data_IF_204898435061
#
_entry.id   IF_204898435061
#
_cell.length_a   1.000
_cell.length_b   1.000
_cell.length_c   1.000
_cell.angle_alpha   90.00
_cell.angle_beta   90.00
_cell.angle_gamma   90.00
#
_symmetry.space_group_name_H-M   'P 1'
#
loop_
_entity.id
_entity.type
_entity.pdbx_description
1 polymer ?
#
# COMPACT_ATOMS: atom_id res chain seq x y z
N UNK A 1 -4.94 4.87 31.37
CA UNK A 1 -3.98 4.15 30.49
C UNK A 1 -4.47 5.05 28.78
N UNK A 2 -4.15 5.83 28.09
CA UNK A 2 -4.35 6.39 26.82
C UNK A 2 -4.17 5.27 25.98
N UNK A 3 -5.06 4.23 25.27
CA UNK A 3 -4.57 3.37 24.32
C UNK A 3 -3.77 3.61 22.93
N UNK A 4 -2.94 3.31 22.81
CA UNK A 4 -2.51 3.88 21.47
C UNK A 4 -3.31 3.71 20.24
N UNK A 5 -3.70 4.63 19.86
CA UNK A 5 -4.88 4.43 18.91
C UNK A 5 -4.12 4.07 17.64
N UNK A 6 -4.43 3.57 16.46
CA UNK A 6 -4.20 3.16 15.13
C UNK A 6 -4.60 4.88 14.36
N UNK A 7 -3.34 5.32 13.97
CA UNK A 7 -2.89 6.65 13.13
C UNK A 7 -3.99 6.40 11.59
N UNK A 8 -4.16 7.33 11.61
CA UNK A 8 -5.39 7.08 10.37
C UNK A 8 -5.24 9.06 9.28
N UNK A 9 -3.96 9.09 8.39
CA UNK A 9 -3.67 9.95 7.72
C UNK A 9 -4.79 10.01 6.77
N UNK A 10 -5.05 11.73 6.45
CA UNK A 10 -6.21 12.32 5.20
C UNK A 10 -4.87 12.21 4.56
N UNK A 11 -4.99 11.96 3.07
CA UNK A 11 -4.38 11.63 1.96
C UNK A 11 -4.72 13.03 0.88
N UNK A 12 -3.46 13.24 0.62
CA UNK A 12 -3.55 14.86 -0.67
C UNK A 12 -3.38 14.28 -1.79
N UNK A 13 -3.27 15.44 -3.02
CA UNK A 13 -2.98 15.23 -4.35
C UNK A 13 -4.11 14.68 -4.96
N UNK A 14 -3.64 13.26 -6.08
CA UNK A 14 -4.28 12.42 -6.65
C UNK A 14 -5.42 11.34 -5.73
N UNK A 15 -4.91 11.28 -4.43
CA UNK A 15 -5.77 10.59 -3.44
C UNK A 15 -6.45 11.53 -2.25
N UNK A 16 -6.75 12.96 -2.71
CA UNK A 16 -7.44 13.50 -2.43
C UNK A 16 -9.05 12.96 -1.52
N UNK A 17 -9.37 13.34 -0.53
CA UNK A 17 -10.64 12.92 -0.43
C UNK A 17 -10.31 11.21 0.27
N UNK A 18 -9.05 10.52 0.48
CA UNK A 18 -9.15 9.20 0.72
C UNK A 18 -8.44 9.47 2.32
N UNK A 19 -9.00 8.30 3.08
CA UNK A 19 -8.18 8.30 4.23
C UNK A 19 -7.34 7.17 4.37
N UNK A 20 -6.21 6.81 4.84
CA UNK A 20 -4.96 5.74 4.78
C UNK A 20 -4.45 5.24 6.56
N UNK A 21 -4.22 3.77 6.28
CA UNK A 21 -3.55 3.88 7.17
C UNK A 21 -1.88 3.30 6.46
N UNK A 22 -1.21 3.41 7.07
CA UNK A 22 0.15 3.54 6.77
C UNK A 22 1.26 3.26 7.67
N UNK A 23 2.80 2.97 7.32
CA UNK A 23 3.81 2.20 8.33
C UNK A 23 4.94 3.41 7.89
N UNK A 24 5.72 3.76 8.61
CA UNK A 24 7.51 4.51 8.26
C UNK A 24 7.37 3.93 7.15
N UNK A 25 7.79 3.71 6.31
CA UNK A 25 8.89 3.52 4.89
C UNK A 25 10.59 3.73 5.26
N UNK A 26 11.00 4.85 6.43
CA UNK A 26 12.21 4.34 7.15
C UNK A 26 12.72 4.25 7.65
N UNK A 27 12.57 2.97 8.30
CA UNK A 27 12.62 1.79 9.50
C UNK A 27 11.66 0.74 9.40
N UNK A 28 10.87 0.62 8.09
CA UNK A 28 11.12 -0.74 7.85
C UNK A 28 11.89 -1.24 6.98
N UNK A 29 12.49 -2.66 7.51
CA UNK A 29 13.17 -3.23 7.28
C UNK A 29 13.18 -3.11 5.29
N UNK A 30 12.24 -4.30 4.94
CA UNK A 30 12.30 -4.18 3.73
C UNK A 30 12.35 -2.90 2.88
N UNK A 31 11.54 -2.18 3.39
CA UNK A 31 11.76 -0.79 2.62
C UNK A 31 13.11 -0.38 2.25
N UNK A 32 14.29 -0.25 3.64
CA UNK A 32 15.25 -0.02 3.42
C UNK A 32 15.99 -0.74 2.64
N UNK A 33 16.27 -1.98 2.62
CA UNK A 33 16.95 -2.96 1.97
C UNK A 33 16.68 -2.96 0.39
N UNK A 34 15.31 -2.43 0.04
CA UNK A 34 15.01 -2.41 -1.15
C UNK A 34 15.20 -1.20 -1.98
N UNK A 35 15.03 0.22 -0.62
CA UNK A 35 15.81 1.19 -1.28
C UNK A 35 17.23 0.95 -1.53
N UNK A 36 18.09 0.44 -0.77
CA UNK A 36 19.36 0.60 -0.70
C UNK A 36 19.91 -0.11 -1.65
N UNK A 37 19.53 -1.06 -2.31
CA UNK A 37 19.96 -2.28 -3.09
C UNK A 37 19.20 -1.60 -4.37
N UNK A 38 18.23 -1.21 -4.60
CA UNK A 38 17.91 -0.94 -6.10
C UNK A 38 18.88 0.68 -6.61
N UNK A 39 19.10 1.86 -5.14
CA UNK A 39 20.16 2.78 -5.48
C UNK A 39 21.54 2.34 -5.88
N UNK A 40 21.75 1.23 -4.57
CA UNK A 40 23.69 0.77 -5.08
C UNK A 40 23.60 0.16 -6.14
N UNK A 41 22.87 -0.91 -6.76
CA UNK A 41 23.37 -1.65 -7.93
C UNK A 41 22.75 -0.48 -9.23
N UNK A 42 22.09 0.17 -8.95
CA UNK A 42 21.31 1.20 -9.79
C UNK A 42 20.29 0.13 -11.36
N UNK A 43 19.29 -0.66 -9.88
CA UNK A 43 18.55 -1.23 -10.80
C UNK A 43 17.17 -1.01 -11.26
N UNK A 44 16.56 -1.53 -11.91
CA UNK A 44 15.60 -1.10 -12.90
C UNK A 44 14.36 -1.22 -11.61
N UNK A 45 14.49 -1.41 -10.29
CA UNK A 45 13.56 -1.45 -8.79
C UNK A 45 12.76 -0.08 -8.81
N UNK A 46 11.65 -0.08 -8.66
CA UNK A 46 11.00 1.71 -8.26
C UNK A 46 11.19 1.91 -7.19
N UNK A 47 11.53 1.09 -5.94
CA UNK A 47 12.34 1.49 -4.74
C UNK A 47 13.66 2.17 -4.32
N UNK A 48 14.07 2.33 -5.87
CA UNK A 48 15.02 3.30 -6.13
C UNK A 48 14.40 5.16 -6.37
N UNK A 49 13.67 4.89 -6.59
CA UNK A 49 12.68 6.27 -6.80
C UNK A 49 11.62 6.16 -5.60
N UNK A 50 11.80 5.49 -4.66
CA UNK A 50 10.46 5.69 -3.73
C UNK A 50 10.03 7.53 -3.32
N UNK A 51 8.45 7.12 -3.64
CA UNK A 51 8.15 8.73 -3.15
C UNK A 51 8.21 9.10 -1.86
N UNK A 52 7.83 7.90 -0.72
CA UNK A 52 7.46 8.04 0.08
C UNK A 52 8.70 8.46 0.91
N UNK A 53 9.81 7.58 0.69
CA UNK A 53 11.23 7.86 1.13
C UNK A 53 11.57 9.26 1.00
N UNK A 54 11.63 9.81 -0.06
CA UNK A 54 11.96 11.18 -0.56
C UNK A 54 10.88 11.93 0.42
N UNK A 55 9.57 11.95 0.19
CA UNK A 55 9.06 12.86 1.06
C UNK A 55 9.21 12.76 2.74
N UNK A 56 9.52 11.18 3.66
CA UNK A 56 9.56 11.50 4.70
C UNK A 56 11.06 11.48 5.08
N UNK A 57 12.05 11.70 4.37
CA UNK A 57 13.43 12.61 4.29
C UNK A 57 13.36 14.12 4.16
N UNK A 58 12.08 14.61 3.97
CA UNK A 58 12.47 16.18 3.23
C UNK A 58 10.89 16.86 3.87
N UNK A 59 9.92 17.10 2.78
CA UNK A 59 8.91 18.12 2.98
C UNK A 59 8.02 17.78 4.24
N UNK A 60 7.63 16.03 4.58
CA UNK A 60 6.79 15.57 5.28
C UNK A 60 7.45 14.57 6.39
N UNK A 61 8.71 15.21 6.57
CA UNK A 61 9.70 14.61 7.98
C UNK A 61 8.56 14.51 9.32
N UNK A 62 7.63 15.15 9.41
CA UNK A 62 6.87 15.69 10.45
C UNK A 62 5.80 14.51 10.82
N UNK A 63 5.77 13.92 9.60
CA UNK A 63 4.45 12.37 9.70
C UNK A 63 5.51 11.36 10.44
N UNK A 64 6.38 11.10 10.14
CA UNK A 64 7.42 9.94 10.29
C UNK A 64 7.01 9.53 11.77
N UNK A 65 6.56 10.34 12.72
CA UNK A 65 6.70 9.50 14.22
C UNK A 65 4.86 9.01 13.99
N UNK A 66 4.22 9.79 13.73
CA UNK A 66 3.12 9.17 13.29
C UNK A 66 2.81 7.82 12.67
N UNK A 67 3.43 7.68 11.82
CA UNK A 67 3.96 6.28 11.03
C UNK A 67 5.02 5.24 11.42
N UNK A 68 5.71 5.59 12.33
CA UNK A 68 6.33 5.09 13.34
C UNK A 68 5.21 4.39 14.02
N UNK A 69 4.36 5.06 15.51
CA UNK A 69 3.55 4.51 16.08
C UNK A 69 2.74 3.42 14.99
N UNK A 70 2.47 3.12 14.29
CA UNK A 70 1.90 2.57 13.37
C UNK A 70 2.41 1.35 13.27
N UNK A 71 3.65 1.51 12.49
CA UNK A 71 4.56 0.33 12.65
C UNK A 71 4.85 -0.45 13.38
N UNK A 72 5.07 0.04 14.68
CA UNK A 72 5.02 -0.87 16.31
C UNK A 72 3.94 -1.42 16.54
N UNK A 73 2.96 -0.37 16.47
CA UNK A 73 1.43 -1.48 16.92
C UNK A 73 1.13 -2.50 16.41
N UNK A 74 0.85 -2.09 14.92
CA UNK A 74 0.55 -3.10 13.81
C UNK A 74 1.67 -4.16 13.82
N UNK A 75 2.61 -4.17 13.71
CA UNK A 75 3.56 -5.51 13.85
C UNK A 75 3.63 -6.26 15.13
N UNK A 76 3.99 -6.08 16.22
CA UNK A 76 4.22 -6.30 17.53
C UNK A 76 3.49 -7.16 18.31
N UNK A 77 2.20 -6.87 18.39
CA UNK A 77 0.66 -7.98 18.70
C UNK A 77 -0.37 -7.84 17.71
N UNK A 78 -1.42 -8.77 17.87
CA UNK A 78 -2.68 -8.21 17.68
C UNK A 78 -3.60 -6.74 18.26
N UNK A 79 -4.14 -6.53 17.92
CA UNK A 79 -4.97 -5.43 18.07
C UNK A 79 -5.69 -5.87 18.93
N UNK A 80 -6.57 -4.73 20.07
CA UNK A 80 -6.99 -5.23 20.95
C UNK A 80 -8.61 -4.94 20.59
N UNK A 81 -9.96 -5.71 20.52
CA UNK A 81 -11.44 -5.11 20.00
C UNK A 81 -10.99 -3.44 20.03
N UNK A 82 -10.60 -2.92 20.78
CA UNK A 82 -11.00 -1.06 21.24
C UNK A 82 -10.15 -0.34 20.39
N UNK A 83 -9.14 -0.91 20.24
CA UNK A 83 -7.95 -0.34 19.14
C UNK A 83 -8.04 -0.85 17.94
N UNK A 84 -9.25 -1.25 17.38
CA UNK A 84 -9.54 -1.53 15.99
C UNK A 84 -10.40 -0.03 15.66
N UNK A 85 -10.09 0.18 14.60
CA UNK A 85 -10.45 1.95 14.62
C UNK A 85 -12.08 1.50 13.27
N UNK A 86 -13.18 2.34 14.16
CA UNK A 86 -13.80 2.08 12.56
C UNK A 86 -14.18 3.08 12.11
N UNK A 87 -14.06 2.74 11.02
CA UNK A 87 -13.70 3.37 9.64
C UNK A 87 -15.07 3.52 8.67
N UNK A 88 -15.29 5.18 8.54
CA UNK A 88 -16.68 5.36 8.39
C UNK A 88 -16.51 5.84 6.43
N UNK A 89 -15.63 5.42 6.16
CA UNK A 89 -15.25 6.09 4.66
C UNK A 89 -16.49 4.68 3.81
N UNK A 90 -16.58 4.87 2.86
CA UNK A 90 -17.06 4.18 1.73
C UNK A 90 -15.89 3.16 1.20
N UNK A 91 -14.50 3.82 0.86
CA UNK A 91 -13.54 3.47 0.48
C UNK A 91 -12.31 3.50 1.27
N UNK A 92 -11.50 2.99 1.76
CA UNK A 92 -10.27 3.22 2.47
C UNK A 92 -8.92 2.55 1.73
N UNK A 93 -7.44 3.33 1.61
CA UNK A 93 -6.29 2.68 1.77
C UNK A 93 -5.45 2.25 2.96
N UNK A 94 -4.68 0.93 2.58
CA UNK A 94 -3.59 0.27 3.29
C UNK A 94 -2.41 1.19 2.42
N UNK A 95 -1.25 0.70 2.97
CA UNK A 95 -0.16 1.55 2.64
C UNK A 95 0.30 2.48 1.55
N UNK A 96 -0.19 3.55 1.99
CA UNK A 96 -0.09 4.68 1.03
C UNK A 96 1.77 5.17 1.36
N UNK A 97 2.15 4.92 2.62
CA UNK A 97 3.33 4.36 2.76
C UNK A 97 4.00 3.71 3.64
N UNK A 98 4.80 3.13 2.91
CA UNK A 98 5.67 1.94 4.18
C UNK A 98 5.22 0.51 3.01
N UNK A 99 5.48 -0.43 3.88
CA UNK A 99 5.29 -2.05 3.32
C UNK A 99 4.93 -2.84 4.56
N UNK A 100 3.87 -3.87 4.32
CA UNK A 100 3.70 -4.88 4.80
C UNK A 100 4.77 -5.33 5.88
N UNK A 101 5.02 -5.18 7.26
CA UNK A 101 6.37 -5.48 7.90
C UNK A 101 6.31 -7.37 8.48
N UNK A 102 5.44 -7.27 8.79
CA UNK A 102 5.67 -9.13 9.07
C UNK A 102 3.71 -9.53 8.77
N UNK A 103 3.78 -10.85 9.41
CA UNK A 103 2.84 -11.77 9.47
C UNK A 103 1.36 -10.69 10.64
N UNK A 104 2.09 -10.40 11.21
CA UNK A 104 1.33 -10.06 12.77
C UNK A 104 0.77 -8.69 12.57
N UNK A 105 1.20 -7.84 10.76
CA UNK A 105 0.39 -6.39 10.36
C UNK A 105 -0.45 -6.98 9.66
N UNK A 106 0.21 -7.79 8.71
CA UNK A 106 -1.19 -8.88 7.75
C UNK A 106 -2.36 -8.64 8.89
N UNK A 107 -1.64 -9.81 9.52
CA UNK A 107 -3.30 -9.85 10.10
C UNK A 107 -4.02 -8.96 11.27
N UNK A 108 -3.27 -7.89 11.71
CA UNK A 108 -3.86 -6.54 12.22
C UNK A 108 -5.11 -5.78 10.81
N UNK A 109 -4.40 -5.86 9.72
CA UNK A 109 -4.77 -5.25 8.98
C UNK A 109 -6.13 -5.80 8.44
N UNK A 110 -6.05 -6.96 8.36
CA UNK A 110 -7.05 -7.87 7.51
C UNK A 110 -8.56 -7.76 9.00
N UNK A 111 -7.78 -8.11 10.34
CA UNK A 111 -8.95 -7.64 11.58
C UNK A 111 -9.61 -6.56 11.43
N UNK A 112 -8.83 -5.14 11.28
CA UNK A 112 -9.72 -3.69 10.55
C UNK A 112 -10.64 -3.84 9.14
N UNK A 113 -10.43 -5.03 8.49
CA UNK A 113 -10.85 -5.05 7.31
C UNK A 113 -12.24 -5.82 7.61
N UNK A 114 -11.90 -6.82 8.48
CA UNK A 114 -13.52 -7.68 8.57
C UNK A 114 -14.26 -6.98 9.79
N UNK A 115 -13.82 -6.24 10.54
CA UNK A 115 -14.73 -5.15 11.46
C UNK A 115 -15.32 -3.76 10.73
N UNK A 116 -15.04 -3.46 9.74
CA UNK A 116 -15.47 -2.77 8.84
C UNK A 116 -16.17 -3.00 7.40
N UNK A 117 -17.15 -4.05 7.46
CA UNK A 117 -17.36 -4.66 6.35
C UNK A 117 -18.08 -3.67 5.58
N UNK A 118 -18.82 -2.33 5.73
CA UNK A 118 -18.96 -1.26 5.09
C UNK A 118 -18.29 -0.70 4.11
N UNK A 119 -17.15 -0.42 4.96
CA UNK A 119 -15.86 -0.28 3.48
C UNK A 119 -15.24 -0.77 2.74
N UNK A 120 -14.78 -0.81 1.49
CA UNK A 120 -13.99 -1.44 0.76
C UNK A 120 -12.42 -0.98 0.95
N UNK A 121 -11.57 -2.02 1.48
CA UNK A 121 -10.04 -1.55 1.78
C UNK A 121 -9.59 -1.97 -0.08
N UNK A 122 -8.43 -1.45 0.08
CA UNK A 122 -7.37 -1.96 -0.92
C UNK A 122 -6.05 -1.83 -0.36
N UNK A 123 -5.40 -2.80 -0.35
CA UNK A 123 -4.07 -2.73 0.06
C UNK A 123 -3.05 -2.98 -1.10
N UNK A 124 -1.89 -2.18 -1.41
CA UNK A 124 -0.67 -2.15 -1.84
C UNK A 124 0.64 -3.04 -1.60
N UNK A 125 0.58 -4.08 -2.25
CA UNK A 125 2.14 -4.36 -1.52
C UNK A 125 3.17 -5.33 -2.39
N UNK A 126 4.53 -5.47 -2.09
CA UNK A 126 5.60 -6.15 -2.84
C UNK A 126 5.83 -7.50 -1.97
N UNK A 127 4.94 -7.57 -0.85
CA UNK A 127 5.38 -8.81 0.19
C UNK A 127 4.47 -9.80 -0.07
N UNK A 128 4.63 -10.74 -1.47
CA UNK A 128 4.21 -11.78 -1.75
C UNK A 128 3.81 -12.64 -1.04
N UNK A 129 5.44 -13.23 -0.28
CA UNK A 129 5.29 -13.97 0.75
C UNK A 129 4.71 -13.92 1.84
N UNK A 130 4.13 -12.71 2.90
CA UNK A 130 3.34 -12.51 3.78
C UNK A 130 1.88 -12.93 3.46
N UNK A 131 1.42 -12.50 1.86
CA UNK A 131 0.15 -12.46 1.52
C UNK A 131 0.09 -13.87 1.63
N UNK A 132 1.02 -14.78 0.79
CA UNK A 132 0.85 -16.17 0.57
C UNK A 132 0.30 -16.95 1.70
N UNK A 133 1.67 -16.51 2.86
CA UNK A 133 1.46 -17.22 4.05
C UNK A 133 0.18 -16.81 5.02
N UNK A 134 -0.32 -15.86 4.88
CA UNK A 134 -1.70 -15.79 5.17
C UNK A 134 -2.82 -16.33 4.80
N UNK A 135 -3.16 -16.44 3.29
CA UNK A 135 -3.76 -17.02 2.30
C UNK A 135 -3.67 -18.50 2.50
N UNK A 136 -2.34 -19.18 2.95
CA UNK A 136 -2.57 -20.29 3.04
C UNK A 136 -3.59 -21.06 4.39
N UNK A 137 -3.72 -20.36 5.52
CA UNK A 137 -4.84 -20.89 6.50
C UNK A 137 -6.42 -20.05 6.97
N UNK A 138 -6.38 -18.51 5.80
CA UNK A 138 -7.44 -17.78 6.08
C UNK A 138 -8.10 -17.25 4.20
N UNK A 139 -9.48 -17.44 5.17
CA UNK A 139 -9.82 -16.53 3.54
C UNK A 139 -10.13 -14.85 3.61
N UNK A 140 -9.70 -14.65 1.92
CA UNK A 140 -9.42 -13.31 2.05
C UNK A 140 -10.72 -11.97 2.31
N UNK A 141 -11.02 -11.24 2.83
CA UNK A 141 -12.57 -10.99 3.03
C UNK A 141 -12.77 -10.03 1.59
N UNK A 142 -14.08 -10.49 1.43
CA UNK A 142 -14.72 -9.89 0.24
C UNK A 142 -14.77 -8.28 -0.12
N UNK A 143 -14.80 -7.50 1.53
CA UNK A 143 -14.39 -5.78 0.84
C UNK A 143 -12.91 -5.79 1.19
N UNK A 144 -11.69 -6.47 0.44
CA UNK A 144 -10.36 -6.59 0.31
C UNK A 144 -10.07 -6.76 -1.39
N UNK A 145 -9.47 -5.47 -2.12
CA UNK A 145 -8.53 -5.44 -3.03
C UNK A 145 -7.12 -5.30 -2.72
N UNK A 146 -6.68 -7.04 -3.10
CA UNK A 146 -5.52 -7.11 -2.76
C UNK A 146 -4.59 -6.83 -3.99
N UNK A 147 -3.05 -5.67 -4.29
CA UNK A 147 -2.68 -5.49 -5.29
C UNK A 147 -1.46 -5.03 -5.31
N UNK A 148 -0.74 -6.25 -6.41
CA UNK A 148 0.47 -6.62 -6.15
C UNK A 148 1.17 -5.23 -6.99
N UNK A 149 2.39 -4.85 -5.52
CA UNK A 149 2.73 -3.58 -6.44
C UNK A 149 4.25 -3.83 -7.14
N UNK A 150 3.82 -4.14 -8.19
CA UNK A 150 5.09 -4.33 -9.46
C UNK A 150 6.84 -3.61 -8.86
N UNK A 151 7.41 -4.55 -8.08
CA UNK A 151 8.67 -3.49 -8.16
C UNK A 151 9.40 -3.09 -9.59
N UNK A 152 9.49 -3.97 -10.56
CA UNK A 152 10.35 -3.51 -11.73
C UNK A 152 9.80 -2.78 -12.07
N UNK A 153 10.49 -1.65 -13.08
CA UNK A 153 9.82 -0.85 -13.73
C UNK A 153 9.71 -1.56 -15.24
N UNK A 154 8.88 -0.66 -16.10
CA UNK A 154 8.87 -1.19 -17.39
C UNK A 154 8.69 -2.74 -17.44
N UNK A 155 8.41 -3.28 -16.46
CA UNK A 155 7.80 -4.21 -16.60
C UNK A 155 6.25 -4.88 -16.44
N UNK A 156 5.83 -4.48 -17.55
CA UNK A 156 4.21 -4.90 -17.22
C UNK A 156 3.71 -6.37 -16.88
N UNK A 157 3.47 -7.06 -15.57
CA UNK A 157 2.64 -8.17 -15.30
C UNK A 157 0.88 -7.74 -15.93
N UNK A 158 1.08 -8.46 -16.88
CA UNK A 158 -0.71 -8.55 -17.25
C UNK A 158 -1.66 -9.35 -16.07
N UNK A 159 -0.83 -10.47 -15.72
CA UNK A 159 -1.69 -11.45 -14.67
C UNK A 159 -1.17 -11.10 -12.94
N UNK A 160 -2.11 -10.94 -12.01
CA UNK A 160 -1.49 -10.97 -10.59
C UNK A 160 -1.39 -12.36 -10.41
N UNK A 161 -0.22 -11.63 -9.41
CA UNK A 161 -0.33 -13.12 -8.43
C UNK A 161 -1.12 -13.82 -8.14
N UNK A 162 -0.72 -15.51 -7.69
CA UNK A 162 -2.17 -15.85 -6.98
C UNK A 162 -2.80 -15.73 -5.60
N UNK A 163 -4.06 -14.91 -5.40
CA UNK A 163 -4.35 -14.25 -4.55
C UNK A 163 -3.92 -12.86 -4.50
N UNK A 164 -4.02 -12.26 -5.46
CA UNK A 164 -3.95 -10.92 -5.89
C UNK A 164 -4.94 -10.69 -6.65
N UNK A 165 -5.72 -9.39 -6.56
CA UNK A 165 -6.98 -8.79 -7.42
C UNK A 165 -6.25 -8.06 -9.02
N UNK A 166 -5.21 -7.65 -8.12
CA UNK A 166 -5.05 -6.31 -9.72
C UNK A 166 -3.36 -6.30 -9.25
N UNK A 167 -2.33 -5.92 -10.64
CA UNK A 167 -1.23 -6.07 -10.58
C UNK A 167 -1.26 -4.40 -11.02
N UNK A 168 -0.67 -3.60 -10.11
CA UNK A 168 0.14 -2.66 -10.16
C UNK A 168 1.56 -1.77 -10.53
N UNK A 169 2.19 -1.50 -12.19
CA UNK A 169 2.73 -1.63 -12.98
C UNK A 169 3.24 0.04 -12.71
N UNK A 170 4.69 -0.07 -12.55
CA UNK A 170 4.87 1.37 -13.23
C UNK A 170 5.98 1.44 -14.31
N UNK A 171 5.52 2.04 -15.24
CA UNK A 171 6.59 2.40 -16.54
C UNK A 171 7.47 3.44 -16.87
N UNK A 172 8.23 3.69 -17.24
CA UNK A 172 9.12 4.97 -17.87
C UNK A 172 8.28 6.08 -18.69
N UNK A 173 8.16 7.50 -18.98
CA UNK A 173 7.34 8.51 -19.63
C UNK A 173 7.12 7.90 -20.86
N UNK A 174 8.35 7.26 -21.66
CA UNK A 174 8.36 6.99 -22.99
C UNK A 174 7.85 5.51 -23.78
N UNK A 175 7.48 4.41 -22.79
CA UNK A 175 7.70 3.23 -23.41
C UNK A 175 6.05 2.36 -23.95
N UNK A 176 5.26 3.57 -22.57
CA UNK A 176 3.92 2.72 -22.62
C UNK A 176 3.02 3.62 -22.56
N UNK A 177 3.18 4.76 -23.10
CA UNK A 177 1.85 6.41 -23.45
C UNK A 177 0.28 5.57 -23.33
N UNK A 178 -0.01 4.74 -24.70
CA UNK A 178 -0.72 4.29 -25.19
C UNK A 178 -1.67 3.32 -24.57
N UNK A 179 -0.62 2.55 -23.42
CA UNK A 179 -1.07 1.83 -22.42
C UNK A 179 -1.32 2.00 -21.20
N UNK A 180 -1.63 3.36 -20.66
CA UNK A 180 -1.37 4.07 -19.70
C UNK A 180 -2.81 3.69 -18.86
N UNK A 181 -3.35 3.07 -18.03
CA UNK A 181 -4.48 3.74 -17.50
C UNK A 181 -4.87 4.73 -16.23
N UNK A 182 -3.47 4.58 -15.51
CA UNK A 182 -3.65 5.67 -13.87
C UNK A 182 -2.86 6.97 -14.72
N UNK A 183 -3.29 7.82 -15.50
CA UNK A 183 -2.89 9.09 -16.07
C UNK A 183 -2.85 10.10 -14.97
N UNK A 184 -3.25 10.29 -13.75
CA UNK A 184 -3.10 11.20 -12.93
C UNK A 184 -4.28 11.33 -12.52
N UNK A 185 -5.45 11.28 -12.72
CA UNK A 185 -6.75 11.06 -12.12
C UNK A 185 -6.74 11.01 -11.32
N UNK A 186 -7.99 12.26 -9.90
CA UNK A 186 -8.72 11.77 -8.81
C UNK A 186 -8.56 10.38 -8.59
N UNK A 187 -8.34 9.59 -7.70
CA UNK A 187 -8.50 8.17 -7.21
C UNK A 187 -10.19 8.49 -6.95
N UNK A 188 -10.48 9.03 -6.16
CA UNK A 188 -11.67 9.05 -5.79
C UNK A 188 -13.15 8.96 -6.79
N UNK A 189 -12.73 9.65 -8.10
CA UNK A 189 -13.37 9.58 -9.28
C UNK A 189 -13.30 8.30 -10.21
N UNK A 190 -11.86 7.56 -10.25
CA UNK A 190 -11.24 7.06 -11.21
C UNK A 190 -11.69 5.28 -10.18
N UNK A 191 -11.52 4.85 -9.02
CA UNK A 191 -11.75 3.86 -8.90
C UNK A 191 -11.18 2.60 -9.09
N UNK A 192 -10.73 2.96 -9.81
CA UNK A 192 -9.92 1.23 -10.43
C UNK A 192 -9.26 0.54 -9.63
N UNK A 193 -8.57 0.68 -8.63
CA UNK A 193 -7.66 0.34 -7.78
C UNK A 193 -8.96 -0.26 -6.68
N UNK A 194 -9.68 0.34 -6.33
CA UNK A 194 -10.64 0.23 -5.38
C UNK A 194 -12.09 -0.69 -5.22
N UNK A 195 -12.42 -0.88 -6.55
CA UNK A 195 -13.35 -1.78 -7.22
C UNK A 195 -13.52 -2.99 -7.21
N UNK A 196 -14.45 -3.78 -7.07
CA UNK A 196 -14.02 -5.11 -8.18
C UNK A 196 -14.59 -5.06 -9.44
N UNK A 197 -13.70 -4.91 -10.56
CA UNK A 197 -14.46 -4.87 -11.65
C UNK A 197 -13.03 -5.87 -12.63
N UNK A 198 -13.20 -5.55 -13.63
CA UNK A 198 -12.31 -6.58 -14.71
C UNK A 198 -10.86 -5.68 -15.20
N UNK A 199 -10.71 -5.19 -14.30
CA UNK A 199 -9.44 -4.27 -14.77
C UNK A 199 -8.21 -4.78 -13.91
N UNK A 200 -7.77 -5.70 -14.04
CA UNK A 200 -6.86 -6.45 -13.56
C UNK A 200 -5.09 -5.80 -13.25
N UNK A 201 -4.97 -5.13 -14.69
CA UNK A 201 -4.07 -4.58 -14.47
C UNK A 201 -3.82 -2.84 -14.69
N UNK A 202 -2.82 -2.68 -13.70
CA UNK A 202 -2.53 -1.28 -13.58
C UNK A 202 -1.79 -0.84 -14.33
N UNK A 203 -1.80 0.34 -14.86
CA UNK A 203 -0.34 1.03 -15.31
C UNK A 203 0.26 2.45 -15.74
N UNK A 204 0.66 2.82 -14.63
CA UNK A 204 1.17 4.35 -13.89
C UNK A 204 2.64 4.75 -14.41
N UNK A 205 2.54 5.82 -14.82
CA UNK A 205 3.56 6.44 -15.73
C UNK A 205 4.72 7.07 -13.93
N UNK A 206 5.98 6.57 -14.24
CA UNK A 206 6.98 6.49 -13.12
C UNK A 206 6.88 8.50 -12.86
N UNK A 207 6.73 8.53 -11.43
CA UNK A 207 6.84 9.86 -11.53
C UNK A 207 8.17 10.32 -10.83
N UNK A 208 8.49 11.40 -11.18
CA UNK A 208 10.31 11.90 -10.74
C UNK A 208 9.55 12.61 -9.40
N UNK A 209 9.70 12.59 -8.50
CA UNK A 209 10.27 13.36 -6.91
C UNK A 209 11.54 14.53 -6.96
#
# INVERSE_FOLDING_TARGET
MTHAAVHISKMTGKLEGFRAISTNTLTNDYCVFQNERAVGNKTDNICGDCYSHTMLKGYRKNMAPALQRNSDLLSSRPLKLQEIPRINDAVFRFSAHGELINDQHMQNLMAITIDNPWCTFALWTKRVDIVFRWLRDNKKPANLNLIYSNPKKSHILTKPPKGFDKTFNNVLADEYMDRQNCTGQKCQDCRICYTNNDVTTIIEKVKKY
#
